data_IF_132711375890
#
_entry.id   IF_132711375890
#
_cell.length_a   1.000
_cell.length_b   1.000
_cell.length_c   1.000
_cell.angle_alpha   90.00
_cell.angle_beta   90.00
_cell.angle_gamma   90.00
#
_symmetry.space_group_name_H-M   'P 1'
#
loop_
_entity.id
_entity.type
_entity.pdbx_description
1 polymer ?
#
# COMPACT_ATOMS: atom_id res chain seq x y z
N UNK A 1 -30.92 -12.08 -1.60
CA UNK A 1 -30.41 -12.80 -2.52
C UNK A 1 -28.69 -12.36 -3.53
N UNK A 2 -28.83 -11.67 -3.44
CA UNK A 2 -27.69 -11.35 -4.30
C UNK A 2 -26.35 -10.69 -3.80
N UNK A 3 -26.88 -9.73 -2.55
CA UNK A 3 -25.67 -9.33 -1.67
C UNK A 3 -24.91 -10.30 -0.94
N UNK A 4 -25.85 -11.60 -0.63
CA UNK A 4 -25.09 -12.49 0.47
C UNK A 4 -24.16 -13.21 -0.43
N UNK A 5 -24.26 -13.73 -2.07
CA UNK A 5 -23.48 -14.17 -3.28
C UNK A 5 -22.41 -13.29 -3.51
N UNK A 6 -22.63 -11.83 -3.32
CA UNK A 6 -21.65 -11.15 -3.63
C UNK A 6 -20.30 -11.01 -2.60
N UNK A 7 -20.72 -10.41 -1.00
CA UNK A 7 -20.06 -11.09 0.23
C UNK A 7 -19.26 -12.17 0.28
N UNK A 8 -19.97 -13.67 -0.18
CA UNK A 8 -18.93 -15.11 -0.23
C UNK A 8 -18.13 -14.80 -1.27
N UNK A 9 -18.11 -14.21 -2.40
CA UNK A 9 -17.20 -14.10 -3.73
C UNK A 9 -15.95 -13.38 -3.04
N UNK A 10 -15.99 -11.88 -2.32
CA UNK A 10 -15.53 -11.00 -2.07
C UNK A 10 -14.18 -11.90 -0.62
N UNK A 11 -14.83 -12.58 -0.16
CA UNK A 11 -14.54 -12.89 1.02
C UNK A 11 -13.73 -14.03 0.49
N UNK A 12 -14.05 -15.38 -0.41
CA UNK A 12 -13.54 -16.10 -1.56
C UNK A 12 -12.22 -15.68 -1.41
N UNK A 13 -12.12 -14.63 -2.48
CA UNK A 13 -11.22 -13.71 -3.30
C UNK A 13 -10.13 -13.02 -2.00
N UNK A 14 -10.47 -12.85 -0.47
CA UNK A 14 -9.84 -11.88 0.01
C UNK A 14 -8.91 -13.33 1.21
N UNK A 15 -9.31 -14.10 0.75
CA UNK A 15 -8.70 -15.11 1.32
C UNK A 15 -7.57 -16.33 0.53
N UNK A 16 -8.42 -16.10 -0.81
CA UNK A 16 -7.69 -17.01 -1.98
C UNK A 16 -6.52 -16.90 -2.23
N UNK A 17 -5.42 -17.92 -2.16
CA UNK A 17 -3.73 -18.34 -2.92
C UNK A 17 -3.83 -18.02 -4.04
N UNK A 18 -5.08 -18.74 -4.65
CA UNK A 18 -4.58 -18.43 -6.61
C UNK A 18 -5.24 -16.71 -6.92
N UNK A 19 -5.96 -15.99 -6.01
CA UNK A 19 -5.79 -14.55 -6.23
C UNK A 19 -4.50 -13.85 -6.03
N UNK A 20 -3.57 -14.61 -5.24
CA UNK A 20 -2.07 -13.78 -4.77
C UNK A 20 -1.14 -14.09 -6.07
N UNK A 21 -1.34 -15.78 -6.52
CA UNK A 21 -0.62 -16.20 -7.41
C UNK A 21 -0.78 -15.16 -9.16
N UNK A 22 -2.06 -14.93 -8.85
CA UNK A 22 -2.63 -14.16 -10.45
C UNK A 22 -2.41 -13.05 -10.42
N UNK A 23 -2.42 -12.16 -9.24
CA UNK A 23 -2.13 -10.69 -9.20
C UNK A 23 -0.21 -10.69 -9.41
N UNK A 24 0.41 -11.63 -8.53
CA UNK A 24 1.87 -11.55 -9.54
C UNK A 24 2.09 -11.95 -10.52
N UNK A 25 1.48 -12.84 -11.08
CA UNK A 25 1.61 -13.53 -12.44
C UNK A 25 1.78 -12.37 -13.28
N UNK A 26 0.02 -11.89 -13.14
CA UNK A 26 0.05 -10.50 -13.98
C UNK A 26 1.20 -9.33 -14.04
N UNK A 27 1.99 -8.89 -13.45
CA UNK A 27 2.34 -7.66 -12.73
C UNK A 27 4.10 -8.61 -13.82
N UNK A 28 4.09 -9.93 -13.61
CA UNK A 28 5.05 -10.08 -13.98
C UNK A 28 4.84 -10.53 -16.15
N UNK A 29 3.81 -10.92 -16.08
CA UNK A 29 3.60 -10.88 -17.36
C UNK A 29 3.73 -9.46 -18.01
N UNK A 30 3.29 -8.35 -17.44
CA UNK A 30 3.24 -6.82 -17.80
C UNK A 30 4.44 -6.92 -17.90
N UNK A 31 5.60 -6.74 -17.14
CA UNK A 31 7.13 -6.54 -17.75
C UNK A 31 7.94 -7.01 -18.15
N UNK A 32 7.49 -8.11 -18.76
CA UNK A 32 7.85 -9.04 -19.65
C UNK A 32 7.23 -8.58 -21.28
N UNK A 33 5.97 -8.12 -21.12
CA UNK A 33 5.44 -7.56 -22.38
C UNK A 33 6.01 -5.94 -22.98
N UNK A 34 6.22 -5.37 -21.78
CA UNK A 34 6.98 -3.95 -22.04
C UNK A 34 8.33 -3.88 -21.80
N UNK A 35 8.99 -5.30 -22.16
CA UNK A 35 10.33 -5.52 -21.67
C UNK A 35 11.04 -4.53 -20.89
N UNK A 36 10.21 -4.24 -19.87
CA UNK A 36 10.92 -3.42 -18.51
C UNK A 36 12.43 -4.33 -17.64
N UNK A 37 11.48 -5.68 -17.95
CA UNK A 37 12.69 -6.75 -17.16
C UNK A 37 14.18 -6.52 -17.90
N UNK A 38 14.13 -6.38 -19.06
CA UNK A 38 15.97 -6.10 -19.13
C UNK A 38 16.03 -4.41 -19.51
N UNK A 39 15.44 -3.43 -18.46
CA UNK A 39 15.92 -2.15 -17.83
C UNK A 39 16.74 -2.48 -16.73
N UNK A 40 18.07 -1.43 -17.50
CA UNK A 40 18.74 -1.66 -16.34
C UNK A 40 18.86 0.24 -16.06
N UNK A 41 19.66 0.47 -14.53
CA UNK A 41 19.70 1.66 -13.97
C UNK A 41 20.29 2.97 -14.98
N UNK A 42 21.07 2.42 -15.92
CA UNK A 42 21.33 2.97 -17.05
C UNK A 42 20.50 4.13 -17.85
N UNK A 43 19.20 2.94 -17.86
CA UNK A 43 18.01 4.00 -18.65
C UNK A 43 17.47 5.66 -18.09
N UNK A 44 17.81 5.55 -16.82
CA UNK A 44 17.10 6.56 -15.81
C UNK A 44 17.93 7.35 -15.19
N UNK A 45 19.31 7.79 -15.00
CA UNK A 45 20.28 8.04 -14.25
C UNK A 45 21.79 7.69 -14.83
N UNK A 46 22.47 8.93 -15.01
CA UNK A 46 23.44 8.98 -15.66
C UNK A 46 25.07 9.18 -14.41
N UNK A 47 24.78 8.04 -13.35
CA UNK A 47 25.65 8.61 -12.34
C UNK A 47 27.29 7.35 -12.54
N UNK A 48 27.08 7.13 -14.20
CA UNK A 48 28.45 6.18 -14.58
C UNK A 48 28.48 4.63 -14.68
N UNK A 49 29.53 4.43 -15.18
CA UNK A 49 29.66 3.08 -15.84
C UNK A 49 28.64 1.79 -15.13
N UNK A 50 28.58 1.70 -14.31
CA UNK A 50 27.94 0.97 -12.90
C UNK A 50 26.69 0.77 -12.66
N UNK A 51 25.80 2.18 -13.36
CA UNK A 51 24.39 2.13 -13.70
C UNK A 51 24.27 1.05 -14.43
N UNK A 52 24.92 0.80 -15.23
CA UNK A 52 24.58 -0.53 -16.63
C UNK A 52 24.85 -1.82 -16.12
N UNK A 53 25.17 -2.33 -15.00
CA UNK A 53 25.22 -3.22 -14.50
C UNK A 53 24.00 -3.83 -13.02
N UNK A 54 23.71 -2.80 -12.80
CA UNK A 54 22.21 -3.21 -11.99
C UNK A 54 20.72 -3.26 -12.88
N UNK A 55 20.03 -4.14 -12.64
CA UNK A 55 19.16 -4.67 -13.35
C UNK A 55 17.90 -4.20 -12.76
N UNK A 56 17.51 -2.80 -13.07
CA UNK A 56 16.74 -2.25 -12.24
C UNK A 56 14.98 -2.68 -12.32
N UNK A 57 15.09 -3.30 -13.81
CA UNK A 57 13.81 -3.66 -13.97
C UNK A 57 13.27 -4.69 -13.31
N UNK A 58 14.20 -5.67 -13.21
CA UNK A 58 14.23 -7.21 -12.31
C UNK A 58 13.70 -6.64 -11.10
N UNK A 59 14.85 -5.65 -10.05
CA UNK A 59 14.84 -5.35 -8.79
C UNK A 59 13.13 -4.82 -8.97
N UNK A 60 12.69 -3.87 -9.60
CA UNK A 60 11.66 -3.46 -9.44
C UNK A 60 10.42 -4.23 -9.55
N UNK A 61 10.42 -5.28 -10.38
CA UNK A 61 9.43 -6.75 -10.44
C UNK A 61 9.25 -7.26 -9.49
N UNK A 62 10.54 -7.94 -8.55
CA UNK A 62 10.58 -8.20 -7.68
C UNK A 62 9.43 -8.04 -6.21
N UNK A 63 9.94 -6.38 -6.01
CA UNK A 63 9.83 -5.11 -5.16
C UNK A 63 7.75 -5.01 -5.26
N UNK A 64 7.52 -5.04 -6.83
CA UNK A 64 6.44 -5.03 -7.02
C UNK A 64 5.54 -6.58 -6.54
N UNK A 65 6.05 -7.74 -6.85
CA UNK A 65 5.58 -8.70 -6.25
C UNK A 65 5.60 -8.75 -4.67
N UNK A 66 6.72 -8.16 -3.60
CA UNK A 66 6.39 -8.40 -2.26
C UNK A 66 5.30 -7.22 -2.12
N UNK A 67 5.58 -5.59 -2.52
CA UNK A 67 3.91 -4.86 -2.37
C UNK A 67 2.86 -5.82 -2.33
N UNK A 68 2.43 -6.65 -3.53
CA UNK A 68 1.20 -7.39 -3.65
C UNK A 68 1.14 -8.46 -2.45
N UNK A 69 2.42 -8.93 -2.66
CA UNK A 69 2.59 -10.40 -0.98
C UNK A 69 1.94 -9.76 0.18
N UNK A 70 2.50 -8.66 0.80
CA UNK A 70 2.48 -7.87 1.71
C UNK A 70 0.76 -7.47 1.82
N UNK A 71 0.43 -6.58 0.59
CA UNK A 71 -0.80 -6.35 0.82
C UNK A 71 -2.12 -7.42 0.53
N UNK A 72 -1.59 -8.51 0.65
CA UNK A 72 -2.37 -9.60 0.04
C UNK A 72 -2.93 -10.31 1.81
N UNK A 73 -1.21 -10.68 1.94
CA UNK A 73 -1.37 -11.07 3.48
C UNK A 73 -1.80 -10.36 4.79
N UNK A 74 -1.50 -9.12 4.16
CA UNK A 74 -2.28 -7.91 6.07
C UNK A 74 -3.86 -8.18 5.54
N UNK A 75 -4.24 -8.03 4.32
CA UNK A 75 -5.96 -8.67 3.55
C UNK A 75 -6.16 -9.22 4.48
N UNK A 76 -5.23 -11.01 4.65
CA UNK A 76 -5.91 -11.96 5.38
C UNK A 76 -5.37 -11.90 6.89
N UNK A 77 -5.29 -10.49 7.80
CA UNK A 77 -4.91 -10.68 8.66
C UNK A 77 -3.54 -11.48 9.30
N UNK A 78 -2.70 -11.13 8.34
CA UNK A 78 -1.55 -12.11 8.81
C UNK A 78 -0.47 -10.72 8.59
N UNK A 79 0.59 -10.73 9.93
CA UNK A 79 1.26 -9.82 10.13
C UNK A 79 2.93 -9.93 9.22
N UNK A 80 3.18 -11.23 8.85
CA UNK A 80 3.87 -11.70 7.51
C UNK A 80 4.03 -10.45 6.09
N UNK A 81 2.12 -9.85 6.16
CA UNK A 81 2.14 -8.78 5.46
C UNK A 81 3.48 -7.39 5.91
N UNK A 82 3.26 -7.48 6.83
CA UNK A 82 3.52 -6.04 7.45
C UNK A 82 5.38 -6.40 7.54
N UNK A 83 5.41 -7.63 7.51
CA UNK A 83 7.08 -8.08 7.55
C UNK A 83 7.71 -7.58 5.60
N UNK A 84 6.78 -7.75 4.89
CA UNK A 84 6.80 -7.84 3.75
C UNK A 84 6.73 -6.44 3.06
N UNK A 85 5.98 -5.63 4.14
CA UNK A 85 5.83 -4.30 3.90
C UNK A 85 6.96 -3.26 4.30
N UNK A 86 7.38 -3.60 5.46
CA UNK A 86 8.84 -2.78 5.44
C UNK A 86 10.12 -3.37 4.83
N UNK A 87 9.92 -4.42 4.11
CA UNK A 87 11.04 -5.25 3.19
C UNK A 87 10.54 -4.14 1.83
N UNK A 88 9.46 -4.08 1.35
CA UNK A 88 9.10 -3.33 0.25
C UNK A 88 9.33 -1.77 0.34
N UNK A 89 9.22 -1.10 1.76
CA UNK A 89 9.44 -0.31 1.74
C UNK A 89 10.72 0.43 1.76
N UNK A 90 11.75 -0.31 2.29
CA UNK A 90 13.08 -0.25 2.22
C UNK A 90 14.05 -0.37 0.57
N UNK A 91 13.07 -0.93 -0.28
CA UNK A 91 13.16 -1.59 -1.51
C UNK A 91 12.89 -0.56 -2.36
N UNK A 92 11.54 0.38 -2.18
CA UNK A 92 10.72 1.19 -2.60
C UNK A 92 11.12 2.66 -2.50
N UNK A 93 12.02 2.73 -1.10
CA UNK A 93 12.45 4.17 -0.90
C UNK A 93 13.60 3.79 -1.65
N UNK A 94 14.72 3.05 -1.71
CA UNK A 94 15.80 3.02 -2.18
C UNK A 94 15.83 3.25 -3.97
N UNK A 95 14.95 2.12 -4.64
CA UNK A 95 14.27 2.39 -6.07
C UNK A 95 13.76 4.12 -6.28
N UNK A 96 13.41 4.92 -5.67
CA UNK A 96 12.55 6.07 -6.11
C UNK A 96 13.58 7.14 -5.49
N UNK A 97 14.53 6.98 -4.56
CA UNK A 97 15.47 7.98 -4.18
C UNK A 97 16.54 7.99 -5.79
N UNK A 98 16.56 6.81 -5.54
CA UNK A 98 17.60 6.62 -7.12
C UNK A 98 16.98 7.25 -8.21
N UNK A 99 15.71 6.98 -8.34
CA UNK A 99 14.82 7.85 -9.83
C UNK A 99 14.61 9.10 -9.69
N UNK A 100 14.93 9.78 -8.07
CA UNK A 100 15.47 10.98 -8.44
C UNK A 100 14.33 12.02 -7.72
N UNK A 101 13.37 10.93 -6.78
CA UNK A 101 12.25 11.60 -6.05
C UNK A 101 13.22 11.58 -4.45
N UNK A 102 13.73 13.25 -4.17
CA UNK A 102 14.46 13.49 -3.18
C UNK A 102 13.61 13.53 -1.89
N UNK A 103 12.14 13.69 -2.03
CA UNK A 103 11.27 13.19 -0.75
C UNK A 103 11.75 11.87 -0.11
N UNK A 104 11.89 11.03 -0.75
CA UNK A 104 12.41 9.70 -0.34
C UNK A 104 13.14 9.17 0.91
N UNK A 105 14.05 10.46 1.06
CA UNK A 105 14.95 10.09 2.15
C UNK A 105 14.29 10.24 3.81
N UNK A 106 12.95 11.16 3.59
CA UNK A 106 12.06 11.49 4.58
C UNK A 106 11.48 9.65 4.78
N UNK A 107 10.12 10.19 3.46
CA UNK A 107 9.00 9.84 3.05
C UNK A 107 9.28 8.14 3.73
N UNK A 108 10.30 7.31 3.24
CA UNK A 108 10.47 5.92 3.57
C UNK A 108 10.70 5.48 5.25
N UNK A 109 11.53 6.67 5.72
CA UNK A 109 12.17 6.34 7.03
C UNK A 109 11.18 6.12 7.69
N UNK A 110 9.99 7.36 7.67
CA UNK A 110 8.83 7.31 8.48
C UNK A 110 7.73 6.09 8.31
N UNK A 111 7.57 5.85 6.83
CA UNK A 111 6.96 4.66 6.54
C UNK A 111 7.49 3.13 7.45
N UNK A 112 8.75 2.99 7.36
CA UNK A 112 9.24 2.47 7.91
C UNK A 112 9.35 2.12 9.78
N UNK A 113 9.48 3.36 9.61
CA UNK A 113 8.92 3.22 11.55
C UNK A 113 7.68 2.91 12.35
N UNK A 114 6.87 3.39 11.36
CA UNK A 114 5.39 3.14 10.96
C UNK A 114 5.13 1.37 10.92
N UNK A 115 5.87 0.74 9.96
CA UNK A 115 5.68 -0.49 9.78
C UNK A 115 6.32 -1.61 11.00
N UNK A 116 7.53 -0.70 11.58
CA UNK A 116 8.31 -1.28 12.51
C UNK A 116 7.40 -1.49 13.36
N UNK A 117 6.87 -0.15 14.14
CA UNK A 117 5.14 -0.53 15.12
C UNK A 117 4.30 -1.28 14.70
N UNK A 118 4.07 -1.33 13.76
CA UNK A 118 2.96 -2.45 13.11
C UNK A 118 3.21 -3.91 13.35
N UNK A 119 4.40 -4.35 13.04
CA UNK A 119 5.03 -5.32 13.54
C UNK A 119 4.74 -5.79 14.89
N UNK A 120 5.22 -4.75 15.47
CA UNK A 120 5.45 -5.09 16.85
C UNK A 120 3.60 -5.19 17.55
N UNK A 121 2.96 -4.15 16.84
CA UNK A 121 1.90 -3.98 17.63
C UNK A 121 0.94 -5.19 17.14
N UNK A 122 0.91 -5.78 15.97
CA UNK A 122 -0.01 -6.99 15.84
C UNK A 122 0.63 -8.50 16.55
N UNK A 123 2.47 -8.15 16.55
CA UNK A 123 3.04 -9.72 17.48
C UNK A 123 2.10 -9.71 18.59
N UNK A 124 1.58 -8.51 19.63
CA UNK A 124 1.20 -7.83 20.61
C UNK A 124 -0.88 -8.31 20.96
N UNK A 125 -0.87 -8.62 19.66
CA UNK A 125 -2.26 -8.14 19.17
C UNK A 125 -3.15 -9.60 19.19
N UNK A 126 -4.51 -9.81 18.91
CA UNK A 126 -4.85 -11.12 18.93
C UNK A 126 -4.89 -11.46 17.51
N UNK A 127 -4.16 -12.96 17.06
CA UNK A 127 -4.33 -13.38 15.93
C UNK A 127 -5.99 -13.27 14.94
N UNK A 128 -5.61 -13.34 13.59
CA UNK A 128 -6.41 -13.02 12.53
C UNK A 128 -7.81 -12.34 13.21
N UNK A 129 -7.37 -11.26 14.12
CA UNK A 129 -8.75 -10.41 14.15
C UNK A 129 -8.32 -9.09 14.06
N UNK A 130 -9.00 -8.44 13.34
CA UNK A 130 -9.49 -6.65 13.57
C UNK A 130 -9.52 -5.82 14.86
N UNK A 131 -9.56 -4.91 14.37
CA UNK A 131 -9.87 -3.48 15.32
C UNK A 131 -11.06 -2.87 14.76
N UNK A 132 -12.01 -2.48 15.54
CA UNK A 132 -13.26 -1.74 14.99
C UNK A 132 -12.58 -0.70 15.36
N UNK A 133 -13.08 0.56 14.10
CA UNK A 133 -12.81 1.96 14.28
C UNK A 133 -13.25 2.37 15.75
N UNK A 134 -12.84 3.56 16.39
CA UNK A 134 -12.95 3.70 17.72
C UNK A 134 -14.40 5.05 17.85
N UNK A 135 -15.38 4.67 18.08
CA UNK A 135 -16.79 5.51 18.04
C UNK A 135 -16.55 6.87 18.82
N UNK A 136 -17.81 7.67 18.65
CA UNK A 136 -17.98 9.13 19.53
C UNK A 136 -17.20 10.59 18.87
N UNK A 137 -16.93 11.48 19.79
CA UNK A 137 -16.38 12.16 19.27
C UNK A 137 -14.32 12.27 19.67
N UNK A 138 -14.49 11.40 20.74
CA UNK A 138 -13.04 11.48 21.01
C UNK A 138 -11.89 10.39 19.79
N UNK A 139 -13.12 9.43 19.72
CA UNK A 139 -12.01 8.68 18.60
C UNK A 139 -11.99 9.26 17.49
N UNK A 140 -13.37 10.02 17.04
CA UNK A 140 -13.20 10.54 15.68
C UNK A 140 -12.20 11.67 15.63
N UNK A 141 -12.01 12.28 16.34
CA UNK A 141 -11.26 12.96 16.59
C UNK A 141 -9.95 13.09 16.96
N UNK A 142 -9.19 11.40 17.00
CA UNK A 142 -8.23 10.65 16.89
C UNK A 142 -7.77 10.39 15.80
N UNK A 143 -9.22 10.01 14.76
CA UNK A 143 -8.81 9.29 13.32
C UNK A 143 -8.59 10.74 12.49
N UNK A 144 -9.30 11.55 12.55
CA UNK A 144 -9.13 12.94 11.91
C UNK A 144 -7.39 13.80 12.63
N UNK A 145 -7.16 14.00 13.23
CA UNK A 145 -5.50 13.84 13.54
C UNK A 145 -4.78 13.38 13.16
N UNK A 146 -4.97 11.76 12.88
CA UNK A 146 -4.41 11.18 12.45
C UNK A 146 -4.01 11.56 10.73
N UNK A 147 -5.33 11.36 10.28
CA UNK A 147 -5.52 12.11 9.01
C UNK A 147 -4.69 13.30 8.72
N UNK A 148 -5.27 14.48 9.07
CA UNK A 148 -4.07 16.00 9.00
C UNK A 148 -3.18 16.07 9.63
N UNK A 149 -2.85 15.48 10.60
CA UNK A 149 -1.11 14.63 10.98
C UNK A 149 -0.44 14.65 9.60
N UNK A 150 -0.73 13.19 8.85
CA UNK A 150 -0.73 12.46 8.01
C UNK A 150 -0.28 13.38 6.91
N UNK A 151 -1.34 14.12 6.11
CA UNK A 151 -1.08 15.48 5.14
C UNK A 151 -0.20 16.44 5.75
N UNK A 152 -0.26 16.62 6.76
CA UNK A 152 0.43 17.80 7.01
C UNK A 152 1.94 17.35 7.46
N UNK A 153 2.44 16.29 7.42
CA UNK A 153 3.37 15.88 7.19
C UNK A 153 4.13 15.61 6.23
N UNK A 154 3.16 15.08 5.35
CA UNK A 154 2.89 14.40 3.74
C UNK A 154 3.71 15.95 3.11
N UNK A 155 2.69 17.25 3.25
CA UNK A 155 3.07 18.93 2.82
C UNK A 155 4.21 18.80 2.81
N UNK A 156 4.46 18.62 4.50
CA UNK A 156 6.29 19.19 4.81
C UNK A 156 6.91 18.55 4.19
N UNK A 157 6.82 17.29 3.91
CA UNK A 157 8.39 16.41 3.54
C UNK A 157 8.73 16.10 2.34
N UNK A 158 7.17 16.57 1.44
CA UNK A 158 7.77 17.09 -0.36
C UNK A 158 7.89 18.43 -0.08
N UNK A 159 7.94 19.37 0.13
CA UNK A 159 7.57 20.49 0.28
C UNK A 159 9.42 20.83 0.16
N UNK A 160 10.17 20.40 1.37
CA UNK A 160 11.49 19.97 0.93
C UNK A 160 11.95 18.92 0.36
N UNK A 161 11.29 17.84 -0.17
CA UNK A 161 11.72 16.81 -1.20
C UNK A 161 11.92 17.73 -2.65
N UNK A 162 10.74 18.49 -3.20
CA UNK A 162 10.72 19.25 -4.10
C UNK A 162 11.65 20.76 -4.04
N UNK A 163 12.41 21.06 -3.05
CA UNK A 163 13.13 22.37 -2.76
C UNK A 163 11.97 23.78 -2.88
N UNK A 164 10.81 23.75 -2.40
CA UNK A 164 9.85 24.38 -2.21
C UNK A 164 8.86 25.01 -4.09
N UNK A 165 9.62 23.81 -4.54
CA UNK A 165 8.76 24.10 -5.74
C UNK A 165 6.96 23.07 -5.63
N UNK A 166 6.48 23.59 -6.23
CA UNK A 166 5.02 23.22 -5.99
C UNK A 166 4.31 23.39 -7.27
N UNK A 167 4.96 22.18 -8.48
CA UNK A 167 4.48 21.41 -9.45
C UNK A 167 3.24 20.82 -9.30
N UNK A 168 2.49 20.20 -10.33
CA UNK A 168 1.61 19.31 -10.34
C UNK A 168 2.06 17.79 -9.89
N UNK A 169 3.10 17.91 -9.96
CA UNK A 169 3.86 15.95 -9.41
C UNK A 169 4.12 16.35 -7.81
N UNK A 170 4.24 17.67 -7.30
CA UNK A 170 4.21 17.67 -5.92
C UNK A 170 2.75 17.78 -5.75
N UNK A 171 1.68 17.95 -6.23
CA UNK A 171 0.60 18.14 -5.58
C UNK A 171 -0.05 16.58 -5.44
N UNK A 172 0.23 15.83 -6.59
CA UNK A 172 -0.22 14.45 -6.57
C UNK A 172 -0.17 13.45 -5.61
N UNK A 173 2.22 13.99 -5.39
CA UNK A 173 2.68 12.65 -4.58
C UNK A 173 2.62 13.37 -2.99
N UNK A 174 2.28 14.74 -2.62
CA UNK A 174 1.81 15.43 -1.18
C UNK A 174 0.01 14.66 -1.17
N UNK A 175 -0.33 14.39 -2.11
CA UNK A 175 -2.17 13.32 -1.89
C UNK A 175 -1.75 12.25 -1.32
N UNK A 176 -0.74 11.37 -2.47
CA UNK A 176 -0.85 9.79 -2.80
C UNK A 176 -0.24 9.45 -1.40
N UNK A 177 1.05 10.11 -0.72
CA UNK A 177 1.92 9.73 0.26
C UNK A 177 0.97 10.13 1.59
N UNK A 178 0.21 11.18 1.54
CA UNK A 178 -0.70 11.61 2.36
C UNK A 178 -1.98 10.39 3.23
N UNK A 179 -2.50 9.98 1.80
CA UNK A 179 -3.37 8.66 1.84
C UNK A 179 -2.42 7.89 2.19
N UNK A 180 -1.49 6.97 1.82
CA UNK A 180 -0.57 6.31 1.95
C UNK A 180 -0.17 6.32 3.85
N UNK A 181 0.18 7.09 3.90
CA UNK A 181 0.68 7.47 5.50
C UNK A 181 -0.69 7.06 6.82
N UNK A 182 -1.66 7.74 6.01
CA UNK A 182 -2.97 7.37 7.02
C UNK A 182 -3.32 5.98 7.28
N UNK A 183 -2.93 5.40 6.26
CA UNK A 183 -3.62 4.07 5.86
C UNK A 183 -2.68 3.05 6.37
N UNK A 184 -1.54 3.59 6.23
CA UNK A 184 0.25 2.81 7.01
C UNK A 184 -0.63 2.76 8.65
N UNK A 185 -0.66 3.81 9.24
CA UNK A 185 -0.30 4.61 10.43
C UNK A 185 -2.01 3.89 11.27
N UNK A 186 -3.00 3.68 10.43
CA UNK A 186 -4.64 2.97 10.84
C UNK A 186 -4.04 1.16 10.36
N UNK A 187 -3.74 1.00 9.54
CA UNK A 187 -2.81 -0.63 9.67
C UNK A 187 -1.62 -0.43 11.07
N UNK A 188 -1.01 0.33 11.28
CA UNK A 188 -0.70 -0.34 12.74
C UNK A 188 -1.14 -0.42 13.87
N UNK A 189 -2.18 0.10 13.44
CA UNK A 189 -3.44 0.12 14.89
C UNK A 189 -4.35 -1.15 14.78
N UNK A 190 -3.84 -1.59 13.39
CA UNK A 190 -4.99 -2.55 13.43
C UNK A 190 -6.40 -2.54 12.84
N UNK A 191 -6.98 -1.20 12.66
CA UNK A 191 -8.37 -1.02 12.36
C UNK A 191 -8.98 -1.06 10.64
N UNK A 192 -9.97 -1.54 10.89
CA UNK A 192 -10.35 -2.18 9.44
C UNK A 192 -10.49 -0.68 8.83
N UNK A 193 -11.04 0.43 8.90
CA UNK A 193 -11.00 1.39 8.52
C UNK A 193 -9.93 1.66 7.39
N UNK A 194 -8.54 1.36 7.77
CA UNK A 194 -7.59 1.05 6.57
C UNK A 194 -7.50 1.30 5.12
N UNK A 195 -8.56 0.07 4.94
CA UNK A 195 -9.08 -0.51 3.36
C UNK A 195 -9.70 0.33 3.18
N UNK A 196 -10.27 1.72 3.46
CA UNK A 196 -10.77 2.66 2.77
C UNK A 196 -10.19 3.63 2.81
N UNK A 197 -8.72 3.71 3.20
CA UNK A 197 -7.61 5.05 2.47
C UNK A 197 -7.31 4.06 1.49
N UNK A 198 -7.03 3.26 1.56
CA UNK A 198 -6.23 2.08 -0.03
C UNK A 198 -7.15 2.17 -0.51
N UNK A 199 -8.54 2.15 -0.44
CA UNK A 199 -9.33 1.99 -1.52
C UNK A 199 -9.04 3.79 -2.25
N UNK A 200 -9.38 4.68 -1.76
CA UNK A 200 -8.96 5.94 -2.39
C UNK A 200 -7.82 5.87 -2.91
N UNK A 201 -6.77 5.68 -2.10
CA UNK A 201 -5.71 6.04 -2.71
C UNK A 201 -5.57 5.00 -4.44
N UNK A 202 -5.94 3.82 -4.18
CA UNK A 202 -5.85 2.81 -5.18
C UNK A 202 -6.68 3.52 -6.79
N UNK A 203 -7.45 4.25 -6.24
CA UNK A 203 -8.45 4.82 -6.84
C UNK A 203 -8.15 5.94 -7.94
N UNK A 204 -7.09 7.00 -7.07
CA UNK A 204 -6.67 7.99 -7.34
C UNK A 204 -5.28 7.41 -8.36
N UNK A 205 -4.25 6.37 -7.97
CA UNK A 205 -3.42 5.76 -8.88
C UNK A 205 -3.86 5.11 -9.77
N UNK A 206 -4.87 4.64 -10.26
CA UNK A 206 -5.75 4.19 -11.46
C UNK A 206 -6.02 5.11 -12.25
N UNK A 207 -6.87 6.12 -11.45
CA UNK A 207 -6.86 7.29 -12.36
C UNK A 207 -5.41 8.18 -13.03
N UNK A 208 -4.65 8.04 -12.26
CA UNK A 208 -3.01 8.19 -12.90
C UNK A 208 -2.91 7.71 -13.65
N UNK A 209 -2.67 6.28 -13.66
CA UNK A 209 -2.14 5.23 -14.64
C UNK A 209 -3.18 5.20 -15.85
N UNK A 210 -4.35 5.97 -15.60
CA UNK A 210 -5.22 5.77 -17.06
C UNK A 210 -4.67 7.50 -17.69
N UNK A 211 -4.33 8.50 -17.40
CA UNK A 211 -4.49 9.78 -17.81
C UNK A 211 -2.94 9.58 -18.00
N UNK A 212 -1.93 8.58 -18.00
CA UNK A 212 -0.62 8.30 -18.27
C UNK A 212 -0.68 7.65 -19.62
N UNK A 213 -1.78 6.86 -19.81
CA UNK A 213 -1.62 5.65 -20.74
C UNK A 213 -1.08 3.74 -20.61
N UNK A 214 -1.00 4.10 -18.95
CA UNK A 214 -0.31 2.83 -18.80
C UNK A 214 -1.32 2.05 -17.76
N UNK A 215 -1.62 1.03 -18.89
CA UNK A 215 -2.90 0.23 -18.79
C UNK A 215 -2.03 -0.94 -18.00
N UNK A 216 -0.73 -1.13 -17.95
CA UNK A 216 -0.07 -1.84 -16.65
C UNK A 216 -0.34 -1.78 -15.63
N UNK A 217 -0.12 -0.58 -15.17
CA UNK A 217 -0.22 0.10 -13.88
C UNK A 217 -2.53 -0.03 -13.83
N UNK A 218 -2.82 0.36 -15.00
CA UNK A 218 -4.55 0.20 -14.69
C UNK A 218 -4.70 -0.97 -14.16
N UNK A 219 -4.25 -2.55 -14.65
CA UNK A 219 -4.76 -3.60 -14.07
C UNK A 219 -4.05 -4.13 -12.91
N UNK A 220 -2.94 -3.15 -12.44
CA UNK A 220 -2.87 -3.49 -10.95
C UNK A 220 -3.86 -2.86 -10.09
N UNK A 221 -4.07 -1.98 -10.08
CA UNK A 221 -4.65 -1.01 -9.20
C UNK A 221 -6.06 -1.20 -9.50
N UNK A 222 -6.83 -1.59 -10.49
CA UNK A 222 -8.12 -2.08 -10.47
C UNK A 222 -8.12 -3.80 -9.04
N UNK A 223 -6.79 -5.04 -9.92
CA UNK A 223 -6.46 -5.68 -8.17
C UNK A 223 -6.49 -5.55 -7.37
N UNK A 224 -5.76 -4.03 -6.64
CA UNK A 224 -5.94 -3.57 -5.65
C UNK A 224 -7.35 -3.02 -5.21
N UNK A 225 -8.22 -2.38 -6.10
CA UNK A 225 -8.90 -1.86 -5.57
C UNK A 225 -10.25 -2.85 -4.91
N UNK A 226 -10.37 -4.19 -5.67
CA UNK A 226 -11.01 -5.00 -5.63
C UNK A 226 -10.66 -5.85 -4.33
N UNK A 227 -9.26 -5.66 -4.17
CA UNK A 227 -8.42 -6.08 -2.85
C UNK A 227 -8.63 -4.88 -1.62
N UNK A 228 -8.94 -3.80 -1.80
CA UNK A 228 -9.27 -3.11 -0.64
C UNK A 228 -10.63 -3.29 -0.33
N UNK A 229 -11.42 -3.29 -1.24
CA UNK A 229 -13.01 -3.21 -0.65
C UNK A 229 -13.56 -4.99 -0.21
N UNK A 230 -12.77 -6.03 -0.89
CA UNK A 230 -12.49 -7.73 -0.57
C UNK A 230 -11.96 -7.55 1.14
N UNK A 231 -11.03 -7.39 1.47
CA UNK A 231 -9.98 -6.93 2.65
C UNK A 231 -11.03 -6.44 4.05
N UNK A 232 -11.76 -5.16 3.65
CA UNK A 232 -12.60 -4.43 4.07
C UNK A 232 -13.93 -5.54 4.63
N UNK A 233 -14.29 -5.75 4.09
CA UNK A 233 -15.55 -7.04 4.01
C UNK A 233 -14.77 -7.85 5.20
N UNK A 234 -13.63 -8.59 5.24
CA UNK A 234 -13.19 -9.55 5.92
C UNK A 234 -12.46 -8.69 6.95
N UNK A 235 -12.34 -8.08 7.44
CA UNK A 235 -11.43 -7.17 8.10
C UNK A 235 -12.79 -6.93 9.19
N UNK A 236 -14.31 -6.27 8.99
CA UNK A 236 -14.99 -5.66 9.08
C UNK A 236 -15.73 -7.20 10.24
N UNK A 237 -15.94 -8.04 9.48
CA UNK A 237 -16.36 -9.07 9.82
C UNK A 237 -15.78 -9.98 10.91
N UNK A 238 -14.48 -9.85 10.74
CA UNK A 238 -13.29 -10.51 11.70
C UNK A 238 -13.58 -9.84 12.84
N UNK A 239 -13.24 -8.73 13.07
CA UNK A 239 -13.83 -7.82 14.74
C UNK A 239 -15.23 -7.74 14.99
N UNK A 240 -16.63 -8.25 14.24
CA UNK A 240 -18.03 -8.41 14.43
C UNK A 240 -17.95 -9.49 15.15
N UNK A 241 -17.56 -10.66 14.57
CA UNK A 241 -17.65 -11.98 15.12
C UNK A 241 -17.17 -12.31 16.63
N UNK A 242 -16.33 -11.78 17.31
CA UNK A 242 -15.93 -11.71 18.39
C UNK A 242 -16.68 -11.20 19.44
N UNK A 243 -17.71 -10.43 19.02
CA UNK A 243 -18.77 -9.78 20.14
C UNK A 243 -20.11 -11.00 19.87
N UNK A 244 -20.16 -11.66 18.94
CA UNK A 244 -21.55 -12.66 19.37
C UNK A 244 -20.75 -13.75 20.03
N UNK A 245 -19.14 -14.02 20.15
CA UNK A 245 -18.64 -15.23 20.76
C UNK A 245 -18.92 -15.08 22.13
N UNK A 246 -18.88 -13.80 22.49
CA UNK A 246 -18.54 -13.21 24.11
C UNK A 246 -19.70 -13.00 24.83
N UNK A 247 -20.64 -12.96 24.24
CA UNK A 247 -22.28 -12.84 24.47
C UNK A 247 -22.93 -13.76 24.42
N UNK A 248 -22.57 -14.88 23.81
CA UNK A 248 -23.09 -16.69 24.17
C UNK A 248 -22.76 -17.01 24.66
#
# INVERSE_FOLDING_TARGET
MKGAFVDKALIFFAKSRYADLFGVALVVAIAIGSGYLSTNLAKYVDWGPWTSIIPLGLISVINVGISMMSTRLTGRLSNVGNVLGIINTALSGTIDYILGNKAAIITYPVTFIVYTFAIRRWQNSERGKAIEPPTGAKGRAIIAGIVVGSFAFSLIANYIGYGGKTTFLFWITTVVFGLSLSANILNALKLSMQWQFWLFYNLVQCVKALTQGNFANVGKYVFYIINSVAALLLWTRSGTAAKEAVVA
#
